data_IF_500171128818
#
_entry.id   IF_500171128818
#
_cell.length_a   1.000
_cell.length_b   1.000
_cell.length_c   1.000
_cell.angle_alpha   90.00
_cell.angle_beta   90.00
_cell.angle_gamma   90.00
#
_symmetry.space_group_name_H-M   'P 1'
#
loop_
_entity.id
_entity.type
_entity.pdbx_description
1 polymer ?
#
# COMPACT_ATOMS: atom_id res chain seq x y z
N UNK A 1 -25.07 -17.83 -20.12
CA UNK A 1 -24.63 -17.53 -19.02
C UNK A 1 -24.62 -16.06 -18.16
N UNK A 2 -25.36 -16.00 -17.43
CA UNK A 2 -25.03 -14.12 -17.07
C UNK A 2 -24.04 -14.19 -16.02
N UNK A 3 -22.99 -13.92 -16.02
CA UNK A 3 -21.89 -13.52 -15.09
C UNK A 3 -22.56 -11.99 -14.55
N UNK A 4 -23.21 -12.24 -13.19
CA UNK A 4 -23.68 -11.21 -12.60
C UNK A 4 -22.62 -10.50 -11.90
N UNK A 5 -22.45 -9.28 -11.72
CA UNK A 5 -20.90 -8.87 -11.07
C UNK A 5 -21.45 -8.67 -9.58
N UNK A 6 -19.62 -8.85 -9.49
CA UNK A 6 -20.27 -9.73 -7.89
C UNK A 6 -20.67 -8.46 -6.87
N UNK A 7 -21.43 -8.69 -5.69
CA UNK A 7 -21.41 -7.66 -4.77
C UNK A 7 -20.67 -7.58 -4.15
N UNK A 8 -20.40 -6.93 -3.65
CA UNK A 8 -19.97 -5.99 -2.23
C UNK A 8 -19.23 -7.11 -1.50
N UNK A 9 -20.53 -8.01 -0.72
CA UNK A 9 -20.45 -9.11 0.57
C UNK A 9 -19.63 -9.94 -0.57
N UNK A 10 -20.07 -10.64 -1.46
CA UNK A 10 -19.54 -11.64 -2.20
C UNK A 10 -17.94 -11.19 -2.25
N UNK A 11 -17.27 -10.12 -2.86
CA UNK A 11 -16.48 -9.74 -3.39
C UNK A 11 -15.14 -9.88 -1.87
N UNK A 12 -16.34 -9.47 -0.80
CA UNK A 12 -15.24 -9.45 0.73
C UNK A 12 -15.19 -11.16 0.76
N UNK A 13 -16.36 -11.59 0.61
CA UNK A 13 -16.09 -13.23 1.42
C UNK A 13 -14.33 -13.98 0.14
N UNK A 14 -15.21 -13.73 -1.02
CA UNK A 14 -13.98 -13.76 -1.83
C UNK A 14 -12.23 -13.53 -1.32
N UNK A 15 -12.50 -12.62 -0.97
CA UNK A 15 -10.78 -12.03 -0.52
C UNK A 15 -10.76 -12.65 1.17
N UNK A 16 -11.80 -12.90 1.34
CA UNK A 16 -11.34 -13.25 3.16
C UNK A 16 -10.99 -15.24 2.59
N UNK A 17 -11.34 -15.55 2.15
CA UNK A 17 -11.29 -17.24 1.51
C UNK A 17 -9.63 -17.59 0.78
N UNK A 18 -9.43 -16.38 0.24
CA UNK A 18 -8.24 -16.21 -0.09
C UNK A 18 -6.76 -15.80 1.01
N UNK A 19 -7.23 -15.25 2.14
CA UNK A 19 -6.36 -15.03 3.28
C UNK A 19 -6.02 -13.72 3.28
N UNK A 20 -6.81 -12.55 2.16
CA UNK A 20 -5.79 -11.35 1.70
C UNK A 20 -6.35 -10.64 3.30
N UNK A 21 -5.29 -9.65 3.64
CA UNK A 21 -6.34 -8.70 4.65
C UNK A 21 -7.08 -7.80 3.88
N UNK A 22 -8.35 -7.76 4.39
CA UNK A 22 -9.10 -6.70 4.02
C UNK A 22 -9.63 -5.95 5.33
N UNK A 23 -9.80 -4.78 5.00
CA UNK A 23 -10.37 -3.49 5.86
C UNK A 23 -12.07 -2.84 5.71
N UNK A 24 -12.84 -3.37 6.25
CA UNK A 24 -14.03 -2.83 6.06
C UNK A 24 -14.23 -1.46 6.02
N UNK A 25 -14.60 -0.28 5.60
CA UNK A 25 -14.90 1.07 5.27
C UNK A 25 -16.31 1.32 5.26
N UNK A 26 -16.88 1.55 6.71
CA UNK A 26 -18.51 1.68 6.15
C UNK A 26 -19.35 0.17 5.70
N UNK A 27 -20.18 1.05 5.06
CA UNK A 27 -21.09 -0.40 4.93
C UNK A 27 -20.97 -0.56 3.30
N UNK A 28 -19.82 0.63 2.41
CA UNK A 28 -20.17 1.06 1.23
C UNK A 28 -18.63 0.48 0.70
N UNK A 29 -17.81 0.30 1.21
CA UNK A 29 -16.51 -0.22 0.77
C UNK A 29 -15.63 -1.09 1.79
N UNK A 30 -14.15 -0.99 0.70
CA UNK A 30 -13.40 -2.35 1.47
C UNK A 30 -11.89 -1.51 0.92
N UNK A 31 -11.11 -2.06 1.76
CA UNK A 31 -9.12 -1.71 1.52
C UNK A 31 -8.59 -2.89 1.49
N UNK A 32 -8.91 -3.53 0.37
CA UNK A 32 -7.60 -4.82 0.81
C UNK A 32 -6.01 -4.72 0.54
N UNK A 33 -4.98 -5.44 0.79
CA UNK A 33 -3.96 -5.46 0.48
C UNK A 33 -3.58 -6.72 -0.21
N UNK A 34 -3.65 -6.42 -1.83
CA UNK A 34 -3.42 -7.71 -2.86
C UNK A 34 -1.76 -8.13 -3.00
N UNK A 35 -1.23 -6.96 -2.68
CA UNK A 35 0.79 -7.08 -2.40
C UNK A 35 1.59 -6.31 -2.18
N UNK A 36 2.56 -6.38 -2.19
CA UNK A 36 3.58 -5.39 -1.37
C UNK A 36 5.17 -6.63 -2.16
N UNK A 37 5.95 -5.08 -2.29
CA UNK A 37 7.03 -5.06 -2.58
C UNK A 37 7.96 -4.19 -1.32
N UNK A 38 8.83 -5.10 -0.77
CA UNK A 38 10.28 -4.13 0.10
C UNK A 38 9.23 -4.23 1.62
N UNK A 39 10.24 -3.79 2.45
CA UNK A 39 9.99 -3.47 3.54
C UNK A 39 11.28 -2.95 4.43
N UNK A 40 10.98 -2.63 5.62
CA UNK A 40 11.69 -1.70 6.48
C UNK A 40 13.01 -1.78 6.30
N UNK A 41 13.62 -3.47 6.06
CA UNK A 41 14.53 -3.61 6.04
C UNK A 41 15.28 -3.26 4.38
N UNK A 42 14.62 -3.64 3.66
CA UNK A 42 14.89 -3.12 2.54
C UNK A 42 15.08 -1.20 2.08
N UNK A 43 14.30 -0.73 2.74
CA UNK A 43 14.60 0.61 2.73
C UNK A 43 15.77 0.91 3.14
N UNK A 44 16.39 0.38 4.80
CA UNK A 44 17.65 0.52 5.13
C UNK A 44 18.80 -0.38 3.83
N UNK A 45 18.59 -1.36 3.38
CA UNK A 45 19.94 -1.88 2.86
C UNK A 45 19.77 -0.73 1.37
N UNK A 46 18.73 -0.02 0.62
CA UNK A 46 18.45 0.97 -0.23
C UNK A 46 19.43 2.46 0.43
N UNK A 47 19.16 2.37 1.77
CA UNK A 47 19.73 3.91 2.03
C UNK A 47 21.36 3.45 2.68
N UNK A 48 21.76 2.29 2.88
CA UNK A 48 23.06 1.97 2.86
C UNK A 48 24.14 1.55 1.66
N UNK A 49 23.51 1.45 0.53
CA UNK A 49 23.75 1.36 -0.77
C UNK A 49 24.31 2.59 -1.54
N UNK A 50 23.29 3.75 -0.83
CA UNK A 50 23.62 5.22 -1.86
C UNK A 50 24.57 5.92 -0.67
N UNK A 51 24.17 6.22 0.82
CA UNK A 51 25.32 7.17 1.29
C UNK A 51 25.87 6.23 3.14
N UNK A 52 26.67 5.34 2.43
CA UNK A 52 27.84 4.74 3.46
C UNK A 52 27.50 4.39 4.65
N UNK A 53 26.29 4.16 4.93
CA UNK A 53 25.79 4.67 6.53
C UNK A 53 26.33 3.13 7.09
N UNK A 54 27.19 3.64 8.28
CA UNK A 54 27.60 2.55 8.84
C UNK A 54 26.52 1.93 10.26
N UNK A 55 25.58 2.48 10.45
CA UNK A 55 24.31 1.94 11.23
C UNK A 55 24.03 0.66 11.03
N UNK A 56 23.93 -0.52 12.27
CA UNK A 56 23.46 -1.60 11.86
C UNK A 56 22.40 -1.75 12.71
N UNK A 57 21.67 -0.48 12.96
CA UNK A 57 20.09 -0.81 13.52
C UNK A 57 19.55 -0.30 12.35
N UNK A 58 18.50 -0.53 12.03
CA UNK A 58 17.74 -0.38 11.01
C UNK A 58 16.64 0.25 11.62
N UNK A 59 15.91 0.17 13.27
CA UNK A 59 15.09 1.41 13.57
C UNK A 59 15.40 2.50 13.42
N UNK A 60 16.92 2.74 13.87
CA UNK A 60 16.97 4.01 14.05
C UNK A 60 17.75 4.72 12.80
N UNK A 61 17.88 4.14 11.78
CA UNK A 61 18.04 4.62 10.61
C UNK A 61 16.73 5.14 9.61
N UNK A 62 15.72 4.19 10.30
CA UNK A 62 14.37 4.74 9.28
C UNK A 62 14.02 6.13 10.22
N UNK A 63 14.02 5.71 11.43
CA UNK A 63 13.78 7.17 12.19
C UNK A 63 14.72 8.24 11.82
N UNK A 64 15.62 8.36 11.65
CA UNK A 64 16.50 8.89 10.88
C UNK A 64 16.06 9.44 9.70
N UNK A 65 16.27 8.79 8.67
CA UNK A 65 15.53 9.09 7.42
C UNK A 65 14.28 9.70 7.37
N UNK A 66 13.55 9.57 8.00
CA UNK A 66 11.97 10.39 8.18
C UNK A 66 12.51 11.45 8.24
N UNK A 67 12.79 11.76 9.87
CA UNK A 67 13.16 12.81 10.34
C UNK A 67 14.06 14.14 9.16
N UNK A 68 14.96 13.39 8.52
CA UNK A 68 15.78 14.37 7.87
C UNK A 68 14.99 14.60 6.36
N UNK A 69 13.78 13.67 6.20
CA UNK A 69 12.92 14.10 4.86
C UNK A 69 13.65 13.27 3.60
N UNK A 70 14.68 12.02 3.91
CA UNK A 70 15.45 11.22 3.04
C UNK A 70 14.29 10.11 2.37
N UNK A 71 13.46 10.63 1.29
CA UNK A 71 12.50 10.22 0.57
C UNK A 71 12.47 9.26 0.26
N UNK A 72 13.71 9.10 -0.71
CA UNK A 72 14.07 7.76 -1.94
C UNK A 72 14.27 7.17 -1.72
N UNK A 73 15.09 6.54 -0.12
CA UNK A 73 14.72 5.11 0.20
C UNK A 73 13.51 4.27 0.27
N UNK A 74 12.63 5.10 0.30
CA UNK A 74 10.98 4.67 0.53
C UNK A 74 10.80 4.61 -0.51
N UNK A 75 10.85 5.02 -1.70
CA UNK A 75 10.17 4.97 -3.17
C UNK A 75 11.00 3.62 -3.56
N UNK A 76 11.57 2.90 -2.53
CA UNK A 76 11.80 1.67 -3.31
C UNK A 76 10.93 0.14 -3.07
N UNK A 77 9.41 0.85 -1.98
CA UNK A 77 8.84 0.33 -1.56
C UNK A 77 7.22 0.30 -2.49
N UNK A 78 6.77 -0.75 -2.44
CA UNK A 78 5.10 -0.64 -3.41
C UNK A 78 4.45 -1.43 -2.51
N UNK A 79 3.15 -1.01 -2.72
CA UNK A 79 1.58 -2.05 -2.19
C UNK A 79 0.79 -1.84 -3.17
N UNK A 80 0.49 -2.53 -3.21
CA UNK A 80 -1.01 -3.10 -4.31
C UNK A 80 -2.09 -2.85 -3.14
N UNK A 81 -3.28 -2.25 -3.69
CA UNK A 81 -4.39 -2.30 -3.07
C UNK A 81 -5.38 -2.59 -3.57
N UNK A 82 -6.07 -3.14 -3.56
CA UNK A 82 -7.74 -3.33 -3.82
C UNK A 82 -8.42 -2.52 -3.18
N UNK A 83 -9.18 -1.66 -3.50
CA UNK A 83 -9.99 -0.46 -3.10
C UNK A 83 -11.63 -0.74 -4.00
N UNK A 84 -12.82 -0.82 -3.10
CA UNK A 84 -13.95 -0.55 -3.43
C UNK A 84 -14.49 0.15 -2.58
N UNK A 85 -15.02 1.42 -3.61
CA UNK A 85 -15.05 2.53 -2.93
C UNK A 85 -16.35 3.41 -3.60
N UNK A 86 -17.63 4.25 -3.27
CA UNK A 86 -18.51 4.83 -4.23
C UNK A 86 -17.96 6.03 -5.22
N UNK A 87 -18.19 5.86 -6.70
CA UNK A 87 -17.64 6.90 -7.53
C UNK A 87 -17.42 7.73 -7.24
N UNK A 88 -18.12 8.93 -6.15
CA UNK A 88 -17.90 10.40 -5.50
C UNK A 88 -16.20 10.43 -4.79
N UNK A 89 -16.11 9.43 -4.19
CA UNK A 89 -14.74 9.15 -3.70
C UNK A 89 -13.69 8.85 -4.37
N UNK A 90 -13.68 7.87 -5.39
CA UNK A 90 -12.66 7.46 -6.74
C UNK A 90 -12.60 9.01 -7.48
N UNK A 91 -13.58 9.86 -7.84
CA UNK A 91 -13.33 10.84 -8.84
C UNK A 91 -12.72 12.05 -8.00
N UNK A 92 -13.09 12.30 -6.57
CA UNK A 92 -11.93 13.25 -5.67
C UNK A 92 -10.40 12.64 -5.62
N UNK A 93 -10.02 11.13 -5.55
CA UNK A 93 -8.83 10.52 -5.14
C UNK A 93 -8.22 10.24 -6.83
N UNK A 94 -8.98 10.61 -7.69
CA UNK A 94 -8.06 10.19 -9.28
C UNK A 94 -7.44 11.54 -8.88
N UNK A 95 -7.70 12.85 -8.76
CA UNK A 95 -7.10 14.06 -8.76
C UNK A 95 -5.88 14.26 -7.67
N UNK A 96 -5.58 13.94 -7.00
CA UNK A 96 -4.36 13.69 -6.22
C UNK A 96 -3.27 13.06 -7.05
N UNK A 97 -2.50 13.59 -7.96
CA UNK A 97 -1.85 12.46 -8.80
C UNK A 97 -0.44 12.46 -8.39
N UNK A 98 -0.18 12.79 -7.05
CA UNK A 98 1.34 12.38 -6.77
C UNK A 98 1.76 11.13 -6.72
N UNK A 99 0.72 9.86 -6.46
CA UNK A 99 0.86 8.64 -6.68
C UNK A 99 0.34 8.11 -7.83
N UNK A 100 0.92 6.54 -7.84
CA UNK A 100 0.36 6.18 -9.44
C UNK A 100 -0.76 5.40 -9.56
N UNK A 101 -1.88 5.85 -10.15
CA UNK A 101 -3.09 5.49 -10.41
C UNK A 101 -3.54 4.45 -11.40
N UNK A 102 -3.92 3.19 -11.71
CA UNK A 102 -4.87 2.64 -12.45
C UNK A 102 -6.00 2.78 -12.78
#
# INVERSE_FOLDING_TARGET
MTTKAPTLETAKQELRERNIPLIEVDKFGYVALIGHYGSDDHICEVARLTSNSKSKDNESLIRYLMRNRHSSPFEFCDIELEVALPIFVERQWIRHRTGKTN
#
